data_IF_525109765373
#
_entry.id   IF_525109765373
#
_cell.length_a   1.000
_cell.length_b   1.000
_cell.length_c   1.000
_cell.angle_alpha   90.00
_cell.angle_beta   90.00
_cell.angle_gamma   90.00
#
_symmetry.space_group_name_H-M   'P 1'
#
loop_
_entity.id
_entity.type
_entity.pdbx_description
1 polymer ?
#
# COMPACT_ATOMS: atom_id res chain seq x y z
N UNK A 1 -46.94 6.99 33.24
CA UNK A 1 -45.63 6.31 32.27
C UNK A 1 -44.13 6.49 32.72
N UNK A 2 -44.60 5.65 33.47
CA UNK A 2 -42.47 5.67 34.07
C UNK A 2 -41.26 5.21 32.68
N UNK A 3 -40.80 5.73 32.80
CA UNK A 3 -40.02 5.87 31.14
C UNK A 3 -38.74 5.07 32.17
N UNK A 4 -38.71 3.27 32.26
CA UNK A 4 -37.39 3.00 32.78
C UNK A 4 -36.27 3.05 32.01
N UNK A 5 -35.31 3.73 32.32
CA UNK A 5 -34.23 3.65 31.70
C UNK A 5 -33.55 2.60 32.00
N UNK A 6 -33.36 1.63 31.66
CA UNK A 6 -32.83 0.47 31.66
C UNK A 6 -31.12 0.80 31.60
N UNK A 7 -30.63 1.12 33.56
CA UNK A 7 -28.88 0.81 33.22
C UNK A 7 -28.45 -0.10 32.27
N UNK A 8 -27.62 0.39 31.01
CA UNK A 8 -26.95 -0.61 30.87
C UNK A 8 -26.02 -1.48 31.64
N UNK A 9 -25.55 -2.72 31.59
CA UNK A 9 -24.52 -2.93 32.61
C UNK A 9 -23.12 -2.63 32.34
N UNK A 10 -21.73 -3.24 33.18
CA UNK A 10 -21.35 -2.78 33.12
C UNK A 10 -20.45 -3.42 31.56
N UNK A 11 -20.63 -3.97 31.30
CA UNK A 11 -19.72 -5.22 29.80
C UNK A 11 -20.97 -3.98 28.73
N UNK A 12 -21.84 -3.70 28.71
CA UNK A 12 -22.41 -3.08 27.74
C UNK A 12 -22.46 -1.96 27.43
N UNK A 13 -21.82 -1.08 28.69
CA UNK A 13 -21.26 0.26 28.52
C UNK A 13 -20.02 0.07 27.96
N UNK A 14 -19.05 -1.17 28.70
CA UNK A 14 -17.61 -1.27 27.84
C UNK A 14 -17.84 -1.68 26.56
N UNK A 15 -18.76 -1.97 25.84
CA UNK A 15 -18.75 -3.00 24.55
C UNK A 15 -19.17 -1.35 24.00
N UNK A 16 -20.42 -0.46 24.26
CA UNK A 16 -20.89 0.86 23.86
C UNK A 16 -19.54 1.71 23.76
N UNK A 17 -18.69 2.19 24.80
CA UNK A 17 -17.74 2.63 24.58
C UNK A 17 -16.44 2.17 23.77
N UNK A 18 -16.51 1.38 23.48
CA UNK A 18 -15.55 0.52 22.87
C UNK A 18 -16.20 0.83 20.84
N UNK A 19 -17.21 0.21 20.73
CA UNK A 19 -17.52 0.84 19.56
C UNK A 19 -17.63 2.27 19.23
N UNK A 20 -18.07 3.25 20.28
CA UNK A 20 -17.39 4.60 19.95
C UNK A 20 -15.71 4.85 19.85
N UNK A 21 -15.25 4.65 20.40
CA UNK A 21 -13.69 4.21 20.61
C UNK A 21 -13.38 4.35 18.77
N UNK A 22 -13.69 2.98 17.88
CA UNK A 22 -13.82 2.51 16.78
C UNK A 22 -14.56 3.18 15.88
N UNK A 23 -15.80 4.33 15.84
CA UNK A 23 -16.14 5.10 14.65
C UNK A 23 -15.35 6.59 15.18
N UNK A 24 -14.86 6.69 16.20
CA UNK A 24 -13.58 8.03 15.70
C UNK A 24 -12.31 7.32 14.97
N UNK A 25 -12.20 5.99 14.65
CA UNK A 25 -10.63 5.97 14.62
C UNK A 25 -10.64 5.68 13.24
N UNK A 26 -8.93 5.87 12.72
CA UNK A 26 -8.58 6.22 11.04
C UNK A 26 -9.28 4.78 10.78
N UNK A 27 -9.76 4.81 9.44
CA UNK A 27 -10.34 3.87 8.59
C UNK A 27 -10.09 1.88 8.95
N UNK A 28 -8.50 2.46 8.71
CA UNK A 28 -7.66 0.69 8.80
C UNK A 28 -7.87 0.19 10.32
N UNK A 29 -8.24 1.13 11.07
CA UNK A 29 -8.52 0.30 12.98
C UNK A 29 -10.21 0.51 12.71
N UNK A 30 -10.89 0.35 12.40
CA UNK A 30 -12.24 0.24 12.54
C UNK A 30 -12.80 -1.16 11.81
N UNK A 31 -13.30 -2.43 12.67
CA UNK A 31 -13.86 -3.40 12.43
C UNK A 31 -14.37 -3.26 10.84
N UNK A 32 -14.07 -4.59 9.95
CA UNK A 32 -14.09 -5.09 8.56
C UNK A 32 -15.76 -5.85 8.94
N UNK A 33 -16.84 -5.02 8.77
CA UNK A 33 -18.00 -5.48 8.64
C UNK A 33 -18.62 -6.96 8.43
N UNK A 34 -18.03 -7.08 7.23
CA UNK A 34 -18.40 -8.05 6.03
C UNK A 34 -17.28 -8.91 6.44
N UNK A 35 -16.14 -8.99 7.24
CA UNK A 35 -15.25 -9.77 6.99
C UNK A 35 -15.03 -11.17 8.51
N UNK A 36 -14.94 -12.27 8.39
CA UNK A 36 -14.41 -13.16 9.30
C UNK A 36 -13.46 -13.35 9.68
N UNK A 37 -13.00 -14.16 10.53
CA UNK A 37 -11.57 -13.88 10.60
C UNK A 37 -10.99 -15.35 10.18
N UNK A 38 -11.96 -16.28 9.46
CA UNK A 38 -11.24 -17.00 8.36
C UNK A 38 -11.10 -16.29 6.60
N UNK A 39 -11.46 -15.24 6.32
CA UNK A 39 -10.71 -14.30 5.39
C UNK A 39 -9.82 -13.87 5.80
N UNK A 40 -9.15 -14.31 6.95
CA UNK A 40 -7.18 -13.67 7.16
C UNK A 40 -6.79 -15.18 6.66
N UNK A 41 -4.93 -14.68 6.22
CA UNK A 41 -4.53 -15.81 5.96
C UNK A 41 -3.84 -16.26 7.25
N UNK A 42 -3.79 -16.76 8.00
CA UNK A 42 -2.82 -16.79 9.24
C UNK A 42 -1.58 -17.79 8.75
N UNK A 43 -1.78 -18.49 7.96
CA UNK A 43 -0.39 -18.80 7.23
C UNK A 43 0.24 -17.40 6.92
N UNK A 44 0.05 -17.23 6.03
CA UNK A 44 1.06 -15.24 5.97
C UNK A 44 1.46 -14.63 7.03
N UNK A 45 0.58 -14.33 7.89
CA UNK A 45 0.81 -13.56 8.89
C UNK A 45 1.38 -14.42 10.08
N UNK A 46 1.48 -15.85 10.10
CA UNK A 46 2.79 -16.37 10.44
C UNK A 46 3.94 -16.38 10.16
N UNK A 47 4.32 -16.74 9.06
CA UNK A 47 5.40 -16.66 8.18
C UNK A 47 6.14 -15.49 7.79
N UNK A 48 5.58 -14.53 7.40
CA UNK A 48 5.80 -13.15 7.13
C UNK A 48 5.53 -11.84 7.81
N UNK A 49 4.21 -11.93 8.27
CA UNK A 49 3.78 -10.55 8.64
C UNK A 49 4.17 -10.18 10.25
N UNK A 50 4.05 -11.44 10.86
CA UNK A 50 4.20 -11.50 12.78
C UNK A 50 5.83 -11.50 13.05
N UNK A 51 6.57 -12.03 12.17
CA UNK A 51 7.95 -12.01 12.14
C UNK A 51 8.66 -10.90 12.16
N UNK A 52 8.30 -9.84 11.27
CA UNK A 52 8.46 -8.37 11.02
C UNK A 52 8.01 -7.68 11.84
N UNK A 53 7.23 -7.82 12.93
CA UNK A 53 7.39 -6.85 14.09
C UNK A 53 8.05 -7.78 15.69
N UNK A 54 8.14 -9.19 14.99
CA UNK A 54 9.03 -9.57 16.46
C UNK A 54 10.15 -10.12 16.24
N UNK A 55 11.22 -9.69 15.40
CA UNK A 55 12.22 -10.11 15.06
C UNK A 55 12.89 -10.57 15.88
N UNK A 56 13.30 -12.16 15.60
CA UNK A 56 14.22 -12.95 15.99
C UNK A 56 13.21 -13.84 17.34
N UNK A 57 12.11 -14.06 17.50
CA UNK A 57 10.58 -15.21 17.84
C UNK A 57 10.64 -15.70 16.54
N UNK A 58 10.44 -17.07 17.24
CA UNK A 58 9.87 -18.09 16.65
C UNK A 58 8.50 -18.19 16.59
N UNK A 59 7.67 -18.03 15.11
CA UNK A 59 6.37 -17.26 15.09
C UNK A 59 5.57 -18.20 13.93
N UNK A 60 6.16 -19.09 13.65
CA UNK A 60 5.79 -20.12 12.98
C UNK A 60 5.14 -21.32 13.70
N UNK A 61 5.41 -21.59 14.63
CA UNK A 61 5.05 -22.44 15.20
C UNK A 61 3.10 -23.13 15.42
N UNK A 62 3.29 -24.01 14.73
CA UNK A 62 1.95 -24.46 14.87
C UNK A 62 0.52 -24.34 15.87
N UNK A 63 1.75 -24.48 16.91
CA UNK A 63 0.69 -24.43 18.36
C UNK A 63 0.59 -23.46 19.40
N UNK A 64 1.43 -21.82 18.84
CA UNK A 64 1.34 -21.02 19.52
C UNK A 64 -0.02 -20.19 19.25
N UNK A 65 -1.05 -19.78 20.04
CA UNK A 65 -2.18 -19.13 19.62
C UNK A 65 -2.02 -17.60 19.32
N UNK A 66 -3.05 -17.80 17.92
CA UNK A 66 -2.83 -16.94 17.17
C UNK A 66 -3.55 -15.18 17.97
N UNK A 67 -4.55 -15.43 18.10
CA UNK A 67 -5.29 -14.53 18.36
C UNK A 67 -4.77 -13.12 19.61
N UNK A 68 -4.51 -13.92 20.10
CA UNK A 68 -3.70 -12.32 21.05
C UNK A 68 -2.48 -12.00 20.14
N UNK A 69 -2.26 -12.08 18.85
CA UNK A 69 -0.77 -11.53 18.31
C UNK A 69 -1.19 -10.63 17.05
N UNK A 70 -2.72 -11.11 16.97
CA UNK A 70 -3.82 -10.44 15.86
C UNK A 70 -4.14 -9.52 16.44
N UNK A 71 -4.61 -9.71 18.03
CA UNK A 71 -5.50 -8.44 18.43
C UNK A 71 -4.59 -7.06 19.23
N UNK A 72 -3.12 -7.74 19.35
CA UNK A 72 -2.21 -7.39 19.79
C UNK A 72 -1.55 -6.17 18.11
N UNK A 73 -1.53 -6.97 17.19
CA UNK A 73 -1.04 -6.11 16.06
C UNK A 73 -2.48 -5.13 15.73
N UNK A 74 -3.32 -5.67 16.19
CA UNK A 74 -5.06 -4.45 15.78
C UNK A 74 -5.12 -5.06 14.29
N UNK A 75 -5.15 -6.60 13.78
CA UNK A 75 -5.77 -7.05 12.78
C UNK A 75 -6.93 -7.89 12.93
N UNK A 76 -7.23 -7.60 14.77
CA UNK A 76 -8.77 -8.09 15.04
C UNK A 76 -9.17 -7.02 16.41
N UNK A 77 -9.91 -7.02 16.06
CA UNK A 77 -10.72 -6.36 17.75
C UNK A 77 -10.42 -7.02 18.48
N UNK A 78 -10.60 -6.65 19.69
CA UNK A 78 -10.51 -7.45 21.29
C UNK A 78 -11.90 -8.57 21.34
N UNK A 79 -12.94 -8.39 20.43
CA UNK A 79 -14.25 -9.34 19.99
C UNK A 79 -13.78 -10.04 19.10
N UNK A 80 -12.90 -9.92 18.83
CA UNK A 80 -12.10 -11.22 17.78
C UNK A 80 -12.33 -11.12 15.96
N UNK A 81 -13.42 -9.96 15.70
CA UNK A 81 -13.65 -9.52 14.61
C UNK A 81 -12.52 -8.63 13.97
N UNK A 82 -12.54 -8.87 12.49
CA UNK A 82 -11.12 -8.39 11.63
C UNK A 82 -11.36 -7.16 11.41
N UNK A 83 -10.37 -6.32 11.54
CA UNK A 83 -9.96 -4.88 11.41
C UNK A 83 -9.60 -5.11 9.74
N UNK A 84 -10.37 -3.57 9.12
CA UNK A 84 -9.77 -3.22 8.03
C UNK A 84 -8.72 -3.61 7.42
N UNK A 85 -7.32 -3.12 8.76
CA UNK A 85 -6.29 -3.17 8.54
C UNK A 85 -5.80 -5.23 8.28
N UNK A 86 -6.31 -5.88 9.18
CA UNK A 86 -6.89 -7.25 9.02
C UNK A 86 -6.45 -7.74 7.58
N UNK A 87 -7.50 -7.33 6.98
CA UNK A 87 -7.77 -7.53 5.71
C UNK A 87 -7.34 -6.77 4.65
N UNK A 88 -6.71 -5.93 4.97
CA UNK A 88 -5.83 -5.31 4.10
C UNK A 88 -4.59 -5.79 4.10
N UNK A 89 -4.20 -5.89 5.30
CA UNK A 89 -2.69 -6.58 5.51
C UNK A 89 -2.52 -8.09 5.98
N UNK A 90 -3.44 -8.74 5.71
CA UNK A 90 -3.08 -10.48 5.74
C UNK A 90 -4.76 -11.25 5.20
N UNK A 91 -5.24 -10.55 4.49
CA UNK A 91 -6.77 -11.04 3.98
C UNK A 91 -6.07 -11.47 2.72
N UNK A 92 -7.05 -12.66 2.09
CA UNK A 92 -7.52 -13.79 1.71
C UNK A 92 -7.28 -12.84 -0.27
N UNK A 93 -8.59 -12.17 -0.21
CA UNK A 93 -8.78 -11.33 -1.14
C UNK A 93 -9.31 -10.45 -0.61
N UNK A 94 -8.56 -9.09 -0.32
CA UNK A 94 -9.33 -7.60 0.20
C UNK A 94 -10.23 -7.14 -0.37
N UNK A 95 -10.31 -7.24 -1.65
CA UNK A 95 -11.07 -6.46 -2.30
C UNK A 95 -12.56 -7.38 -2.37
N UNK A 96 -12.72 -8.04 -1.75
CA UNK A 96 -13.96 -8.22 -1.61
C UNK A 96 -14.85 -7.57 -0.14
N UNK A 97 -13.99 -7.05 0.28
CA UNK A 97 -14.53 -6.53 1.82
C UNK A 97 -14.41 -4.71 1.75
N UNK A 98 -13.40 -4.60 0.87
CA UNK A 98 -12.56 -2.83 0.75
C UNK A 98 -12.31 -3.32 -1.34
N UNK A 99 -13.72 -2.81 -1.75
CA UNK A 99 -14.11 -2.97 -2.98
C UNK A 99 -12.73 -2.73 -4.13
N UNK A 100 -12.26 -1.09 -3.52
CA UNK A 100 -11.32 -0.90 -4.53
C UNK A 100 -9.48 -1.58 -4.39
N UNK A 101 -9.64 -2.16 -3.26
CA UNK A 101 -8.58 -2.79 -2.53
C UNK A 101 -7.60 -3.55 -3.72
N UNK A 102 -7.31 -3.05 -4.55
CA UNK A 102 -6.18 -4.02 -5.88
C UNK A 102 -5.54 -2.89 -6.38
N UNK A 103 -4.74 -3.00 -7.40
CA UNK A 103 -3.83 -2.75 -8.71
C UNK A 103 -4.22 -3.27 -9.80
N UNK A 104 -4.64 -2.25 -10.83
CA UNK A 104 -4.42 -2.60 -11.64
C UNK A 104 -3.01 -1.75 -12.35
N UNK A 105 -2.92 -2.83 -13.46
CA UNK A 105 -1.69 -2.28 -14.03
C UNK A 105 -2.08 -2.73 -15.65
N UNK A 106 -1.25 -1.99 -16.48
CA UNK A 106 -1.56 -2.43 -18.10
C UNK A 106 -0.18 -1.17 -18.66
N UNK A 107 -0.07 -2.24 -19.67
CA UNK A 107 0.93 -1.79 -20.38
C UNK A 107 0.74 -1.22 -22.09
N UNK A 108 0.68 -0.30 -22.14
CA UNK A 108 0.59 0.37 -23.80
C UNK A 108 1.72 0.04 -24.73
N UNK A 109 1.58 -0.23 -25.66
CA UNK A 109 2.59 -0.29 -26.77
C UNK A 109 2.30 1.08 -28.03
N UNK A 110 2.47 2.62 -27.40
CA UNK A 110 2.04 3.49 -27.82
C UNK A 110 2.67 4.76 -26.23
N UNK A 111 2.41 5.98 -26.70
CA UNK A 111 2.07 6.96 -25.68
C UNK A 111 0.85 7.46 -25.44
N UNK A 112 -0.08 7.09 -26.21
CA UNK A 112 -1.66 7.29 -25.59
C UNK A 112 -2.56 6.22 -25.04
N UNK A 113 -3.43 6.52 -24.87
CA UNK A 113 -4.22 5.53 -24.40
C UNK A 113 -5.19 4.68 -24.98
N UNK A 114 -5.34 5.15 -26.09
CA UNK A 114 -6.09 4.51 -27.20
C UNK A 114 -5.14 3.57 -28.09
N UNK A 115 -3.61 3.45 -27.61
CA UNK A 115 -3.04 2.61 -27.91
C UNK A 115 -2.86 1.23 -27.52
N UNK A 116 -2.52 0.23 -28.34
CA UNK A 116 -2.35 -1.18 -28.13
C UNK A 116 -2.48 -1.78 -26.74
N UNK A 117 -3.12 -2.51 -25.63
CA UNK A 117 -2.59 -3.39 -24.65
C UNK A 117 -1.79 -4.40 -24.95
N UNK A 118 -0.76 -4.38 -24.09
CA UNK A 118 0.34 -5.77 -24.51
C UNK A 118 0.59 -6.55 -23.33
N UNK A 119 0.31 -6.18 -22.36
CA UNK A 119 0.19 -6.44 -21.15
C UNK A 119 -0.90 -5.90 -19.64
N UNK A 120 -1.37 -6.94 -18.93
CA UNK A 120 -2.44 -6.24 -18.58
C UNK A 120 -2.58 -7.46 -17.07
N UNK A 121 -2.76 -6.81 -15.86
CA UNK A 121 -2.86 -7.71 -14.74
C UNK A 121 -3.72 -6.66 -13.64
N UNK A 122 -4.37 -7.53 -13.10
CA UNK A 122 -5.35 -7.10 -11.58
C UNK A 122 -4.75 -7.86 -10.82
N UNK A 123 -4.26 -7.07 -9.84
CA UNK A 123 -3.48 -7.80 -8.64
C UNK A 123 -4.88 -7.73 -7.44
N UNK A 124 -5.83 -8.83 -7.16
CA UNK A 124 -6.93 -9.52 -6.08
C UNK A 124 -5.66 -9.55 -4.88
N UNK A 125 -4.55 -9.16 -3.82
CA UNK A 125 -4.24 -9.46 -2.55
C UNK A 125 -3.97 -8.63 -1.97
N UNK A 126 -3.27 -9.03 -0.49
CA UNK A 126 -3.02 -8.45 0.97
C UNK A 126 -1.86 -7.58 0.44
N UNK A 127 -1.70 -6.99 1.07
CA UNK A 127 -0.36 -5.51 0.88
C UNK A 127 1.14 -6.26 1.16
N UNK A 128 1.34 -7.51 1.31
CA UNK A 128 2.29 -8.77 1.41
C UNK A 128 2.69 -9.12 -0.17
N UNK A 129 1.44 -9.85 -0.60
CA UNK A 129 1.29 -10.14 -1.52
C UNK A 129 1.16 -9.36 -2.96
N UNK A 130 0.65 -8.48 -2.35
CA UNK A 130 0.51 -7.05 -3.86
C UNK A 130 1.63 -6.88 -3.78
N UNK A 131 3.05 -6.44 -3.17
CA UNK A 131 3.99 -5.81 -2.97
C UNK A 131 5.11 -6.91 -3.48
N UNK A 132 5.06 -8.14 -3.40
CA UNK A 132 5.71 -9.26 -4.29
C UNK A 132 5.49 -9.49 -5.79
N UNK A 133 4.04 -9.65 -5.68
CA UNK A 133 3.67 -9.50 -7.29
C UNK A 133 3.98 -8.16 -8.26
N UNK A 134 3.78 -7.08 -7.82
CA UNK A 134 3.67 -6.14 -8.34
C UNK A 134 5.52 -5.56 -8.48
N UNK A 135 6.51 -6.40 -7.58
CA UNK A 135 8.24 -6.34 -7.59
C UNK A 135 8.15 -7.36 -9.05
N UNK A 136 7.29 -8.37 -9.04
CA UNK A 136 8.28 -9.22 -10.23
C UNK A 136 7.56 -8.73 -11.13
N UNK A 137 6.18 -8.03 -11.42
CA UNK A 137 5.44 -7.59 -12.62
C UNK A 137 6.48 -6.58 -13.34
N UNK A 138 6.73 -5.52 -12.20
CA UNK A 138 7.48 -4.85 -12.27
C UNK A 138 9.07 -5.09 -13.48
N UNK A 139 9.23 -5.50 -12.41
CA UNK A 139 11.00 -6.28 -12.95
C UNK A 139 10.79 -6.88 -14.68
N UNK A 140 9.83 -7.82 -14.51
CA UNK A 140 9.42 -8.33 -16.08
C UNK A 140 9.30 -7.62 -16.79
N UNK A 141 8.10 -6.08 -16.94
CA UNK A 141 8.51 -4.95 -17.80
C UNK A 141 9.40 -4.48 -18.04
N UNK A 142 10.22 -4.58 -16.98
CA UNK A 142 11.47 -3.50 -17.07
C UNK A 142 13.00 -3.76 -18.37
N UNK A 143 12.93 -2.69 -19.10
CA UNK A 143 13.70 -2.84 -19.96
C UNK A 143 14.74 -2.50 -19.58
N UNK A 144 16.37 -2.96 -19.78
CA UNK A 144 17.68 -2.81 -19.31
C UNK A 144 18.84 -2.41 -20.31
N UNK A 145 18.81 -1.96 -21.19
CA UNK A 145 20.16 -1.41 -21.95
C UNK A 145 21.63 -1.93 -20.87
N UNK A 146 22.27 -2.23 -22.40
CA UNK A 146 23.95 -1.72 -21.78
C UNK A 146 24.72 -0.55 -22.45
N UNK A 147 25.32 -0.14 -21.82
CA UNK A 147 25.77 1.41 -22.10
C UNK A 147 27.43 1.09 -21.60
N UNK A 148 28.32 1.85 -22.59
CA UNK A 148 29.54 1.97 -21.97
C UNK A 148 29.99 2.84 -20.35
N UNK A 149 30.68 1.63 -19.57
CA UNK A 149 30.41 2.33 -18.30
C UNK A 149 31.86 2.57 -17.99
N UNK A 150 32.41 3.29 -16.48
CA UNK A 150 33.50 3.95 -16.51
C UNK A 150 34.76 3.00 -16.52
N UNK A 151 35.20 2.88 -18.25
CA UNK A 151 36.10 2.28 -18.45
C UNK A 151 36.23 1.24 -19.82
N UNK A 152 37.36 0.99 -20.46
CA UNK A 152 37.62 0.42 -21.67
C UNK A 152 37.09 -0.84 -22.21
N UNK A 153 36.64 -1.74 -21.04
CA UNK A 153 35.77 -2.63 -21.18
C UNK A 153 34.89 -2.92 -20.09
N UNK A 154 34.33 -1.88 -19.68
CA UNK A 154 32.94 -2.07 -19.16
C UNK A 154 31.37 -1.85 -19.79
N UNK A 155 30.69 -2.64 -19.42
CA UNK A 155 29.59 -2.34 -19.72
C UNK A 155 28.71 -2.01 -18.02
N UNK A 156 27.82 -0.77 -18.00
CA UNK A 156 26.76 -0.51 -16.97
C UNK A 156 25.72 -1.38 -17.78
N UNK A 157 24.85 -1.86 -17.00
CA UNK A 157 23.51 -2.15 -16.95
C UNK A 157 22.29 -1.14 -16.71
N UNK A 158 22.13 0.10 -17.55
CA UNK A 158 20.69 0.78 -17.49
C UNK A 158 19.57 0.63 -17.86
N UNK A 159 18.68 0.44 -16.52
CA UNK A 159 17.09 -0.11 -16.82
C UNK A 159 16.66 1.26 -17.49
N UNK A 160 15.78 1.64 -18.52
CA UNK A 160 14.79 2.21 -18.66
C UNK A 160 14.44 3.43 -17.45
N UNK A 161 13.83 2.77 -16.68
CA UNK A 161 14.31 3.69 -15.04
C UNK A 161 14.53 2.98 -13.96
N UNK A 162 15.16 3.79 -12.87
CA UNK A 162 15.42 3.31 -11.82
C UNK A 162 14.92 2.28 -10.88
N UNK A 163 15.29 0.70 -10.87
CA UNK A 163 14.31 0.02 -10.35
C UNK A 163 13.60 0.91 -8.53
N UNK A 164 14.52 1.45 -7.77
CA UNK A 164 14.17 2.65 -6.17
C UNK A 164 13.32 3.03 -6.84
N UNK A 165 13.39 4.40 -7.94
CA UNK A 165 12.09 4.79 -7.87
C UNK A 165 10.61 4.55 -8.57
N UNK A 166 10.93 3.30 -8.76
CA UNK A 166 9.35 2.54 -9.03
C UNK A 166 8.98 1.46 -8.21
N UNK A 167 9.93 1.67 -7.45
CA UNK A 167 9.79 0.86 -5.97
C UNK A 167 8.99 1.50 -4.78
N UNK A 168 9.50 2.52 -4.48
CA UNK A 168 9.30 3.91 -3.85
C UNK A 168 7.84 4.21 -4.38
N UNK A 169 7.64 4.55 -5.58
CA UNK A 169 6.44 5.04 -6.09
C UNK A 169 4.86 3.98 -6.15
N UNK A 170 5.44 2.74 -6.61
CA UNK A 170 4.10 1.79 -6.13
C UNK A 170 4.41 1.76 -4.64
N UNK A 171 5.04 1.68 -3.88
CA UNK A 171 4.83 1.27 -2.17
C UNK A 171 3.86 2.38 -1.84
N UNK A 172 4.72 3.97 -1.97
CA UNK A 172 3.71 4.73 -1.43
C UNK A 172 1.92 5.02 -1.91
N UNK A 173 2.55 4.56 -3.53
CA UNK A 173 0.55 4.17 -3.61
C UNK A 173 0.03 3.27 -2.80
N UNK A 174 0.55 2.15 -2.79
CA UNK A 174 -0.35 1.16 -1.79
C UNK A 174 -0.47 1.90 -0.21
N UNK A 175 0.28 2.63 0.19
CA UNK A 175 0.45 2.85 1.60
C UNK A 175 -0.01 4.09 1.90
N UNK A 176 -0.46 5.10 0.17
CA UNK A 176 -1.14 6.57 0.83
C UNK A 176 -2.55 6.33 0.12
N UNK A 177 -2.87 5.39 -0.33
CA UNK A 177 -4.26 5.39 -0.79
C UNK A 177 -5.47 5.02 -0.26
N UNK A 178 -6.97 6.40 -0.77
CA UNK A 178 -7.91 5.82 -0.27
C UNK A 178 -8.76 4.85 -0.36
N UNK A 179 -8.72 4.04 0.57
CA UNK A 179 -9.23 3.14 0.98
C UNK A 179 -10.88 2.89 1.11
N UNK A 180 -11.17 3.84 2.16
CA UNK A 180 -12.68 4.19 2.85
C UNK A 180 -13.33 5.28 1.71
N UNK A 181 -12.85 6.12 0.93
CA UNK A 181 -13.84 6.91 0.15
C UNK A 181 -13.72 6.79 -1.30
N UNK A 182 -13.10 5.35 -1.52
CA UNK A 182 -13.24 5.13 -3.33
C UNK A 182 -13.11 3.90 -3.30
N UNK A 183 -13.49 3.18 -4.64
CA UNK A 183 -13.76 2.07 -4.92
C UNK A 183 -12.84 1.91 -6.30
N UNK A 184 -11.90 3.01 -6.50
CA UNK A 184 -11.06 3.04 -7.74
C UNK A 184 -9.36 2.46 -7.51
N UNK A 185 -8.94 1.30 -8.15
CA UNK A 185 -7.66 1.44 -7.56
C UNK A 185 -6.30 2.10 -7.09
N UNK A 186 -5.89 1.27 -7.19
CA UNK A 186 -3.95 1.58 -7.66
C UNK A 186 -4.18 1.97 -9.40
N UNK A 187 -3.81 2.79 -10.50
CA UNK A 187 -3.73 2.36 -11.32
C UNK A 187 -2.18 2.65 -11.83
N UNK A 188 -1.59 1.47 -12.26
CA UNK A 188 -0.51 1.83 -12.69
C UNK A 188 -0.44 1.65 -14.24
N UNK A 189 -0.26 2.50 -15.42
CA UNK A 189 -0.43 2.66 -16.52
C UNK A 189 1.36 3.00 -16.98
N UNK A 190 1.59 2.00 -18.04
CA UNK A 190 2.72 1.62 -18.73
C UNK A 190 3.23 2.20 -19.93
N UNK A 191 3.43 3.37 -20.49
CA UNK A 191 3.09 3.97 -22.01
C UNK A 191 5.03 3.68 -22.15
N UNK A 192 5.18 4.12 -23.78
CA UNK A 192 6.47 3.36 -24.36
C UNK A 192 7.39 4.75 -23.72
N UNK A 193 6.74 5.91 -23.54
CA UNK A 193 7.61 7.25 -22.57
C UNK A 193 7.94 7.36 -21.36
N UNK A 194 6.45 6.49 -20.52
CA UNK A 194 6.45 6.90 -19.86
C UNK A 194 5.49 5.76 -18.44
N UNK A 195 5.62 5.77 -16.96
CA UNK A 195 5.21 5.27 -16.41
C UNK A 195 4.21 6.47 -15.32
N UNK A 196 2.44 6.02 -15.38
CA UNK A 196 1.76 6.56 -14.91
C UNK A 196 1.92 5.84 -13.50
N UNK A 197 1.73 6.34 -12.27
CA UNK A 197 1.13 5.57 -11.25
C UNK A 197 0.08 6.66 -10.01
N UNK A 198 -1.12 5.97 -10.70
CA UNK A 198 -2.27 7.05 -9.84
C UNK A 198 -2.90 6.40 -9.10
N UNK A 199 -3.51 7.30 -7.55
CA UNK A 199 -4.12 6.91 -6.26
C UNK A 199 -5.18 7.33 -6.62
N UNK A 200 -6.10 6.73 -6.05
CA UNK A 200 -7.31 7.57 -5.92
C UNK A 200 -7.55 8.40 -4.43
N UNK A 201 -7.70 9.41 -4.50
CA UNK A 201 -7.88 10.35 -3.26
C UNK A 201 -6.85 11.54 -3.24
N UNK A 202 -7.20 12.94 -2.98
CA UNK A 202 -6.06 14.00 -3.10
C UNK A 202 -5.15 13.82 -1.64
N UNK A 203 -4.59 15.03 -1.47
CA UNK A 203 -3.59 15.14 -0.27
C UNK A 203 -4.60 14.81 0.74
N UNK A 204 -4.29 14.49 2.16
CA UNK A 204 -4.57 14.14 3.35
C UNK A 204 -4.23 14.89 4.49
N UNK A 205 -5.11 15.48 5.44
CA UNK A 205 -4.68 15.59 6.54
C UNK A 205 -3.62 17.26 6.23
N UNK A 206 -2.49 17.20 6.52
CA UNK A 206 -1.78 18.19 6.73
C UNK A 206 -1.53 18.94 5.59
N UNK A 207 -1.38 17.64 4.35
CA UNK A 207 -0.53 17.70 3.14
C UNK A 207 -1.45 18.07 2.03
N UNK A 208 -0.58 18.65 1.34
CA UNK A 208 -1.28 20.15 0.44
C UNK A 208 -0.26 19.56 -1.04
N UNK A 209 -0.75 20.50 -1.85
CA UNK A 209 0.14 20.04 -3.70
C UNK A 209 1.33 21.19 -3.29
N UNK A 210 1.67 21.79 -2.52
CA UNK A 210 2.80 22.96 -2.68
C UNK A 210 3.50 22.55 -1.41
N UNK A 211 3.24 21.37 -0.31
CA UNK A 211 4.60 21.21 0.77
C UNK A 211 4.30 19.47 1.41
N UNK A 212 3.82 18.37 0.22
CA UNK A 212 3.77 17.29 -0.20
C UNK A 212 5.24 16.40 -0.04
N UNK A 213 6.47 17.06 -0.27
CA UNK A 213 7.75 17.00 -0.31
C UNK A 213 8.39 17.00 0.85
N UNK A 214 7.75 18.01 1.24
CA UNK A 214 7.90 18.36 3.36
C UNK A 214 7.09 18.13 4.55
N UNK A 215 5.39 18.01 4.46
CA UNK A 215 4.95 17.07 5.42
C UNK A 215 4.72 15.86 4.87
N UNK A 216 4.02 14.98 5.93
CA UNK A 216 3.36 14.18 5.79
C UNK A 216 1.79 13.89 7.02
N UNK A 217 1.28 12.88 6.36
CA UNK A 217 0.16 12.78 7.10
C UNK A 217 -0.63 11.14 6.55
N UNK A 218 -1.03 10.64 7.47
CA UNK A 218 -1.69 9.09 6.78
C UNK A 218 -3.16 8.80 6.97
N UNK A 219 -3.48 8.86 5.68
CA UNK A 219 -5.15 8.13 5.58
C UNK A 219 -5.13 6.93 6.72
N UNK A 220 -4.32 6.08 6.44
CA UNK A 220 -3.89 4.31 7.27
C UNK A 220 -3.27 4.46 8.36
N UNK A 221 -2.61 4.73 9.07
CA UNK A 221 -1.50 4.58 9.99
C UNK A 221 -1.16 3.61 10.25
N UNK A 222 -2.11 2.15 10.46
CA UNK A 222 -1.80 1.30 10.33
C UNK A 222 -1.49 0.29 9.18
N UNK A 223 -1.80 0.50 7.73
CA UNK A 223 -1.23 0.29 6.84
C UNK A 223 0.45 1.00 6.79
N UNK A 224 0.32 2.05 7.22
CA UNK A 224 1.86 2.65 6.80
C UNK A 224 2.47 2.15 7.70
N UNK A 225 2.19 0.77 9.04
CA UNK A 225 2.86 0.96 10.07
C UNK A 225 3.27 -0.43 9.77
N UNK A 226 2.34 -1.38 8.97
CA UNK A 226 2.54 -2.74 8.12
C UNK A 226 3.63 -2.25 7.41
N UNK A 227 3.89 -2.10 6.60
CA UNK A 227 4.51 -1.42 5.21
C UNK A 227 5.61 -1.13 6.04
N UNK A 228 5.78 -0.06 6.82
CA UNK A 228 7.56 0.01 7.29
C UNK A 228 8.06 -1.09 8.49
N UNK A 229 7.10 -2.20 9.29
CA UNK A 229 7.56 -3.35 9.65
C UNK A 229 7.90 -4.16 8.67
N UNK A 230 7.36 -4.33 7.80
CA UNK A 230 7.93 -4.93 6.50
C UNK A 230 8.73 -4.98 5.74
N UNK A 231 9.37 -3.52 6.08
CA UNK A 231 10.40 -2.90 5.27
C UNK A 231 10.31 -2.37 3.96
N UNK A 232 9.15 -2.17 3.47
CA UNK A 232 8.96 -1.58 2.36
C UNK A 232 8.82 -0.42 2.13
N UNK A 233 8.57 0.50 3.12
CA UNK A 233 8.38 1.50 3.11
C UNK A 233 9.68 2.57 4.42
N UNK A 234 9.79 3.66 4.47
CA UNK A 234 10.70 4.20 5.49
C UNK A 234 9.83 5.42 5.23
N UNK A 235 9.58 5.72 6.94
CA UNK A 235 8.63 6.81 7.32
C UNK A 235 9.49 8.25 8.01
N UNK A 236 10.42 8.57 7.13
CA UNK A 236 10.99 9.50 6.82
C UNK A 236 10.87 10.83 6.45
N UNK A 237 9.35 10.85 5.40
CA UNK A 237 8.92 11.80 4.48
C UNK A 237 10.30 11.80 3.44
N UNK A 238 11.08 10.95 3.07
CA UNK A 238 12.10 11.04 2.25
C UNK A 238 11.69 10.09 0.89
N UNK A 239 10.37 9.78 0.76
CA UNK A 239 10.39 9.06 -0.20
C UNK A 239 10.06 9.52 -1.99
N UNK A 240 9.68 10.66 -1.91
CA UNK A 240 9.76 11.89 -3.15
C UNK A 240 11.23 12.29 -3.28
N UNK A 241 12.20 12.65 -2.15
CA UNK A 241 13.50 12.58 -2.60
C UNK A 241 14.17 11.72 -3.18
N UNK A 242 13.91 10.66 -2.85
CA UNK A 242 14.92 9.54 -3.19
C UNK A 242 14.36 9.22 -4.66
N UNK A 243 13.22 9.07 -4.71
CA UNK A 243 12.36 9.21 -6.20
C UNK A 243 13.29 10.40 -7.53
N UNK A 244 13.56 11.88 -6.73
CA UNK A 244 14.12 12.78 -7.56
C UNK A 244 15.75 12.41 -7.60
N UNK A 245 16.33 11.67 -6.95
CA UNK A 245 17.86 11.56 -6.75
C UNK A 245 18.19 10.37 -7.64
N UNK A 246 17.50 9.51 -7.70
CA UNK A 246 17.23 7.96 -8.31
C UNK A 246 17.18 8.33 -9.64
N UNK A 247 15.95 9.64 -10.04
CA UNK A 247 15.91 9.68 -11.11
C UNK A 247 17.17 10.49 -11.67
N UNK A 248 17.49 11.82 -11.26
CA UNK A 248 18.50 12.37 -12.02
C UNK A 248 19.91 11.82 -11.61
N UNK A 249 20.65 10.47 -11.25
CA UNK A 249 21.15 10.01 -10.56
C UNK A 249 21.95 9.25 -12.58
N UNK A 250 20.43 8.81 -13.50
CA UNK A 250 20.63 8.45 -14.04
C UNK A 250 20.45 9.26 -15.70
N UNK A 251 20.10 10.73 -15.45
CA UNK A 251 19.87 11.76 -16.24
C UNK A 251 18.38 11.73 -16.44
N UNK A 252 17.50 10.83 -16.05
CA UNK A 252 16.08 11.21 -16.45
C UNK A 252 15.33 12.17 -16.10
N UNK A 253 14.27 12.43 -16.85
CA UNK A 253 13.39 13.86 -16.43
C UNK A 253 13.20 13.61 -15.04
N UNK A 254 12.86 15.03 -14.73
CA UNK A 254 12.75 14.99 -13.16
C UNK A 254 10.88 14.62 -12.81
N UNK A 255 11.01 13.52 -12.16
CA UNK A 255 9.69 13.47 -11.91
C UNK A 255 8.50 14.32 -11.99
N UNK A 256 7.43 14.53 -12.30
CA UNK A 256 5.99 15.04 -12.68
C UNK A 256 5.44 14.41 -11.54
N UNK A 257 4.60 15.33 -10.22
CA UNK A 257 3.36 14.91 -9.52
C UNK A 257 2.49 15.75 -9.97
N UNK A 258 1.28 14.93 -10.36
CA UNK A 258 -0.01 15.87 -10.75
C UNK A 258 -0.55 15.30 -9.71
N UNK A 259 -1.72 16.28 -9.02
CA UNK A 259 -2.31 16.58 -7.59
C UNK A 259 -3.24 17.28 -7.74
N UNK A 260 -3.93 16.82 -7.53
CA UNK A 260 -5.66 17.09 -7.18
C UNK A 260 -6.81 16.62 -6.46
N UNK A 261 -7.69 17.55 -5.57
CA UNK A 261 -8.21 16.62 -4.85
C UNK A 261 -9.16 15.45 -4.83
N UNK A 262 -8.96 15.03 -6.10
CA UNK A 262 -9.70 13.86 -6.22
C UNK A 262 -8.53 12.74 -6.44
N UNK A 263 -7.71 12.91 -7.06
CA UNK A 263 -6.28 12.25 -6.95
C UNK A 263 -4.95 12.21 -7.02
N UNK A 264 -3.42 11.52 -6.98
CA UNK A 264 -2.30 11.47 -6.79
C UNK A 264 -1.94 11.00 -7.55
N UNK A 265 -1.09 11.50 -9.08
CA UNK A 265 -0.64 10.81 -9.99
C UNK A 265 1.26 11.13 -10.15
N UNK A 266 1.54 10.18 -9.82
CA UNK A 266 3.26 9.90 -10.22
C UNK A 266 3.73 9.69 -11.51
N UNK A 267 4.26 10.37 -12.38
CA UNK A 267 4.69 10.19 -13.76
C UNK A 267 6.36 10.16 -13.53
N UNK A 268 6.68 8.90 -14.33
CA UNK A 268 7.96 9.00 -14.07
C UNK A 268 8.26 8.83 -15.85
N UNK A 269 9.67 9.28 -16.12
CA UNK A 269 9.71 9.64 -17.54
C UNK A 269 10.91 8.69 -17.81
N UNK A 270 10.91 7.67 -19.04
CA UNK A 270 12.34 7.09 -18.96
C UNK A 270 13.34 8.19 -19.62
N UNK A 271 14.95 7.38 -19.26
CA UNK A 271 15.65 8.38 -19.72
C UNK A 271 15.88 8.47 -21.07
N UNK A 272 16.55 9.50 -21.72
CA UNK A 272 16.47 9.57 -23.23
C UNK A 272 17.20 8.61 -24.16
#
# INVERSE_FOLDING_TARGET
MLTTTREAGGDEQRLIAEIRRFAAAPFDARPAPTATPSDLDLRLFRTTYLPAFLPGEATDDPQRPVEPDLARLRLITPGGAPTNLGVLAVGTDPSTHVPGAYVQFIRYQGVDLDAPVVDQHEIRADLVTTATRLSALVAANLRTKLAEGEGLFREDALPDYPPESLREACMNALMHRDYEHSHAPVRIAWFEDRIEITNPGGPYGQVRADNFDRVQDYRNPGVARAMKALGYVNRFGRGISRIRASMARVGSPVPEFRVDDASWCVVLRKWP
#
